data_IF_826883186266
#
_entry.id   IF_826883186266
#
_cell.length_a   1.000
_cell.length_b   1.000
_cell.length_c   1.000
_cell.angle_alpha   90.00
_cell.angle_beta   90.00
_cell.angle_gamma   90.00
#
_symmetry.space_group_name_H-M   'P 1'
#
loop_
_entity.id
_entity.type
_entity.pdbx_description
1 polymer ?
#
# COMPACT_ATOMS: atom_id res chain seq x y z
N UNK A 1 -25.05 -39.01 -12.21
CA UNK A 1 -24.84 -37.25 -12.73
C UNK A 1 -24.88 -36.56 -10.84
N UNK A 2 -23.67 -35.74 -11.35
CA UNK A 2 -22.91 -35.44 -10.14
C UNK A 2 -23.07 -33.72 -10.23
N UNK A 3 -24.30 -32.98 -9.61
CA UNK A 3 -24.12 -31.90 -10.04
C UNK A 3 -23.25 -30.85 -9.66
N UNK A 4 -22.82 -29.74 -10.33
CA UNK A 4 -21.86 -28.81 -9.79
C UNK A 4 -22.87 -28.11 -8.97
N UNK A 5 -21.91 -27.52 -7.38
CA UNK A 5 -22.51 -26.24 -6.93
C UNK A 5 -21.63 -25.10 -8.03
N UNK A 6 -22.84 -24.44 -8.50
CA UNK A 6 -21.98 -22.97 -8.94
C UNK A 6 -22.05 -22.37 -7.65
N UNK A 7 -21.48 -22.06 -6.82
CA UNK A 7 -21.41 -21.16 -6.10
C UNK A 7 -21.60 -19.43 -6.28
N UNK A 8 -23.11 -19.35 -6.43
CA UNK A 8 -23.12 -17.90 -6.53
C UNK A 8 -22.55 -17.08 -5.61
N UNK A 9 -21.25 -16.29 -6.01
CA UNK A 9 -21.17 -15.01 -4.99
C UNK A 9 -22.05 -14.12 -4.65
N UNK A 10 -22.49 -14.24 -3.50
CA UNK A 10 -23.42 -13.22 -3.16
C UNK A 10 -23.15 -11.57 -3.26
N UNK A 11 -23.94 -10.83 -3.68
CA UNK A 11 -22.80 -9.40 -3.44
C UNK A 11 -22.57 -9.19 -2.08
N UNK A 12 -21.71 -8.69 -1.87
CA UNK A 12 -21.15 -8.18 -0.29
C UNK A 12 -21.49 -7.20 -0.32
N UNK A 13 -22.48 -6.61 0.51
CA UNK A 13 -22.13 -5.26 1.10
C UNK A 13 -21.26 -4.46 1.41
N UNK A 14 -21.15 -3.13 1.41
CA UNK A 14 -20.06 -2.07 1.43
C UNK A 14 -18.90 -2.44 2.31
N UNK A 15 -19.47 -2.65 3.66
CA UNK A 15 -19.01 -3.45 4.58
C UNK A 15 -18.01 -4.58 4.79
N UNK A 16 -18.41 -5.47 4.21
CA UNK A 16 -17.94 -6.61 3.61
C UNK A 16 -16.35 -6.63 2.87
N UNK A 17 -16.01 -5.49 2.51
CA UNK A 17 -15.01 -5.70 2.09
C UNK A 17 -14.19 -3.97 2.44
N UNK A 18 -12.66 -4.78 2.61
CA UNK A 18 -11.87 -3.27 3.12
C UNK A 18 -12.17 -2.04 2.09
N UNK A 19 -12.00 -0.97 2.53
CA UNK A 19 -12.07 -0.07 1.67
C UNK A 19 -10.78 0.45 1.09
N UNK A 20 -9.65 0.00 2.26
CA UNK A 20 -8.25 0.49 2.07
C UNK A 20 -7.26 -0.57 2.45
N UNK A 21 -6.84 -1.69 1.22
CA UNK A 21 -6.17 -3.10 1.82
C UNK A 21 -4.49 -1.81 1.67
N UNK A 22 -4.02 -2.20 3.09
CA UNK A 22 -2.57 -2.24 2.80
C UNK A 22 -1.47 -3.64 3.01
N UNK A 23 -0.28 -3.77 2.18
CA UNK A 23 0.39 -4.89 2.33
C UNK A 23 1.57 -4.35 2.51
N UNK A 24 2.81 -5.35 3.23
CA UNK A 24 4.01 -5.24 3.52
C UNK A 24 4.42 -6.42 2.78
N UNK A 25 4.94 -6.28 1.29
CA UNK A 25 5.81 -7.30 0.85
C UNK A 25 6.51 -8.14 0.69
N UNK A 26 7.21 -8.57 2.21
CA UNK A 26 7.94 -9.42 2.46
C UNK A 26 8.32 -10.93 2.23
N UNK A 27 9.54 -11.32 2.10
CA UNK A 27 10.34 -12.47 1.63
C UNK A 27 10.65 -12.65 0.58
N UNK A 28 10.98 -11.97 -0.30
CA UNK A 28 11.68 -11.97 -1.78
C UNK A 28 12.56 -12.51 -1.94
N UNK A 29 13.63 -12.04 -0.18
CA UNK A 29 14.90 -12.62 -0.58
C UNK A 29 14.92 -13.94 0.41
N UNK A 30 13.99 -14.41 1.19
CA UNK A 30 14.18 -16.03 1.57
C UNK A 30 13.58 -16.66 0.50
N UNK A 31 12.30 -16.38 -0.78
CA UNK A 31 12.15 -17.14 -1.46
C UNK A 31 12.97 -17.40 -1.88
N UNK A 32 14.12 -16.81 -2.85
CA UNK A 32 15.16 -16.51 -3.77
C UNK A 32 16.35 -17.43 -3.35
N UNK A 33 16.34 -17.17 -1.95
CA UNK A 33 17.21 -17.77 -0.93
C UNK A 33 17.21 -19.79 -1.15
N UNK A 34 16.18 -19.72 -0.63
CA UNK A 34 15.11 -21.11 -0.62
C UNK A 34 15.34 -21.94 -1.83
N UNK A 35 15.73 -21.24 -3.10
CA UNK A 35 15.74 -21.82 -3.79
C UNK A 35 16.84 -21.68 -4.76
N UNK A 36 17.99 -21.14 -4.43
CA UNK A 36 19.27 -21.44 -4.54
C UNK A 36 19.39 -20.03 -5.20
N UNK A 37 19.04 -19.32 -5.74
CA UNK A 37 18.96 -18.03 -6.51
C UNK A 37 19.56 -16.84 -5.71
N UNK A 38 19.97 -15.76 -6.63
CA UNK A 38 20.54 -14.37 -6.09
C UNK A 38 18.57 -13.89 -5.55
N UNK A 39 18.79 -12.77 -4.55
CA UNK A 39 17.71 -11.90 -3.81
C UNK A 39 16.91 -11.61 -5.11
N UNK A 40 17.84 -10.87 -5.83
CA UNK A 40 17.02 -10.12 -7.06
C UNK A 40 15.96 -10.97 -7.63
N UNK A 41 16.42 -12.39 -8.09
CA UNK A 41 15.11 -13.38 -8.66
C UNK A 41 14.17 -13.25 -7.86
N UNK A 42 13.98 -13.37 -6.38
CA UNK A 42 12.63 -13.18 -5.58
C UNK A 42 12.01 -11.60 -6.01
N UNK A 43 12.87 -10.66 -6.05
CA UNK A 43 12.32 -9.31 -6.30
C UNK A 43 11.39 -9.15 -7.86
N UNK A 44 11.64 -9.86 -8.71
CA UNK A 44 11.57 -10.44 -10.06
C UNK A 44 10.13 -10.98 -10.14
N UNK A 45 10.35 -11.68 -9.36
CA UNK A 45 9.11 -13.09 -9.00
C UNK A 45 8.17 -12.05 -7.56
N UNK A 46 8.15 -11.53 -7.05
CA UNK A 46 7.08 -10.75 -5.95
C UNK A 46 6.91 -9.50 -6.98
N UNK A 47 7.26 -9.18 -7.70
CA UNK A 47 6.35 -8.38 -9.33
C UNK A 47 5.41 -8.81 -9.51
N UNK A 48 5.50 -9.70 -10.29
CA UNK A 48 4.67 -11.30 -10.37
C UNK A 48 3.48 -11.03 -9.39
N UNK A 49 3.51 -11.25 -8.33
CA UNK A 49 2.79 -11.46 -6.89
C UNK A 49 2.06 -9.53 -6.92
N UNK A 50 2.56 -8.85 -7.36
CA UNK A 50 2.03 -7.82 -6.93
C UNK A 50 1.00 -7.54 -8.58
N UNK A 51 1.06 -7.84 -9.66
CA UNK A 51 0.28 -8.11 -11.28
C UNK A 51 -1.00 -9.16 -10.28
N UNK A 52 -1.09 -10.03 -9.84
CA UNK A 52 -2.14 -11.10 -9.31
C UNK A 52 -3.09 -10.92 -8.29
N UNK A 53 -2.15 -9.99 -6.89
CA UNK A 53 -3.10 -9.23 -6.09
C UNK A 53 -3.54 -7.68 -6.43
N UNK A 54 -3.11 -7.52 -7.59
CA UNK A 54 -3.78 -5.91 -8.28
C UNK A 54 -5.12 -6.68 -8.93
N UNK A 55 -5.10 -7.73 -9.79
CA UNK A 55 -5.93 -8.08 -10.49
C UNK A 55 -7.47 -8.64 -9.27
N UNK A 56 -6.60 -9.33 -8.75
CA UNK A 56 -7.81 -9.45 -7.32
C UNK A 56 -8.34 -8.54 -6.37
N UNK A 57 -7.39 -7.55 -6.35
CA UNK A 57 -8.32 -6.38 -5.36
C UNK A 57 -9.37 -5.68 -6.69
N UNK A 58 -8.97 -5.34 -8.27
CA UNK A 58 -10.12 -5.25 -8.91
C UNK A 58 -11.35 -5.58 -9.08
N UNK A 59 -11.10 -7.19 -8.67
CA UNK A 59 -12.29 -8.47 -8.85
C UNK A 59 -13.17 -8.27 -7.45
N UNK A 60 -12.27 -8.44 -6.30
CA UNK A 60 -12.86 -8.38 -5.25
C UNK A 60 -13.72 -6.80 -4.99
N UNK A 61 -13.28 -5.60 -5.86
CA UNK A 61 -13.90 -4.27 -5.56
C UNK A 61 -13.27 -3.58 -4.74
N UNK A 62 -12.02 -4.07 -4.08
CA UNK A 62 -11.16 -2.82 -3.06
C UNK A 62 -10.88 -1.64 -4.05
N UNK A 63 -11.32 -0.56 -3.22
CA UNK A 63 -11.09 0.64 -3.90
C UNK A 63 -9.73 1.02 -3.76
N UNK A 64 -9.04 1.06 -2.90
CA UNK A 64 -7.58 1.27 -2.32
C UNK A 64 -6.73 0.63 -2.27
N UNK A 65 -5.63 0.18 -2.85
CA UNK A 65 -4.07 -1.22 -2.24
C UNK A 65 -3.48 0.11 -2.36
N UNK A 66 -3.03 0.07 -1.03
CA UNK A 66 -1.34 0.06 -0.99
C UNK A 66 -0.28 -0.35 -0.68
N UNK A 67 0.91 -0.74 -1.09
CA UNK A 67 1.97 -1.43 -1.46
C UNK A 67 3.27 -0.88 -0.64
N UNK A 68 4.13 -1.28 0.37
CA UNK A 68 5.36 -1.07 0.83
C UNK A 68 6.49 -1.51 -0.16
N UNK A 69 6.24 -0.69 -1.11
CA UNK A 69 7.60 -0.89 -2.17
C UNK A 69 9.44 -0.49 -1.81
N UNK A 70 9.10 0.43 -1.06
CA UNK A 70 10.72 0.33 -0.73
C UNK A 70 10.59 1.59 0.66
N UNK A 71 11.15 1.34 1.78
CA UNK A 71 11.54 1.94 2.68
C UNK A 71 12.30 3.27 3.28
N UNK A 72 12.53 4.00 3.92
CA UNK A 72 13.46 4.60 3.74
C UNK A 72 14.75 4.08 4.59
N UNK A 73 14.30 3.18 5.44
CA UNK A 73 15.77 2.33 5.84
C UNK A 73 16.20 1.35 4.98
N UNK A 74 15.41 0.98 3.84
CA UNK A 74 16.37 0.11 2.73
C UNK A 74 17.37 0.65 2.52
N UNK A 75 17.30 2.22 2.03
CA UNK A 75 18.55 2.86 1.86
C UNK A 75 20.29 2.49 2.08
N UNK A 76 19.75 1.53 3.28
CA UNK A 76 21.16 1.30 3.74
C UNK A 76 21.66 0.09 3.41
N UNK A 77 20.68 -0.90 2.87
CA UNK A 77 20.98 -2.53 1.87
C UNK A 77 22.10 -1.70 0.96
N UNK A 78 22.81 -2.84 0.47
CA UNK A 78 24.05 -2.69 -0.66
C UNK A 78 23.27 -1.60 -1.88
N UNK A 79 24.08 -0.59 -2.56
CA UNK A 79 23.63 0.12 -3.48
C UNK A 79 23.11 -1.03 -4.93
N UNK A 80 24.21 -2.00 -4.85
CA UNK A 80 23.72 -2.48 -6.25
C UNK A 80 22.70 -3.48 -6.23
N UNK A 81 21.99 -3.68 -5.06
CA UNK A 81 20.75 -4.36 -4.69
C UNK A 81 19.64 -3.03 -4.94
N UNK A 82 19.75 -1.88 -3.97
CA UNK A 82 18.60 -0.42 -4.21
C UNK A 82 18.65 -0.55 -5.96
N UNK A 83 19.70 -0.41 -6.48
CA UNK A 83 19.97 0.50 -7.94
C UNK A 83 19.01 -0.87 -9.13
N UNK A 84 18.78 -2.38 -8.50
CA UNK A 84 17.93 -3.23 -9.28
C UNK A 84 16.52 -3.13 -8.51
N UNK A 85 16.42 -2.55 -7.72
CA UNK A 85 15.01 -3.09 -7.02
C UNK A 85 14.26 -1.18 -8.35
N UNK A 86 15.28 0.00 -8.26
CA UNK A 86 14.54 0.78 -9.05
C UNK A 86 14.58 0.44 -10.46
N UNK A 87 15.07 -0.17 -11.43
CA UNK A 87 15.27 -1.05 -12.41
C UNK A 87 13.91 -1.71 -12.84
N UNK A 88 14.11 -2.49 -11.56
CA UNK A 88 12.74 -3.37 -11.49
C UNK A 88 11.27 -2.64 -11.95
N UNK A 89 11.35 -1.85 -11.12
CA UNK A 89 10.32 -0.57 -10.60
C UNK A 89 9.95 -0.28 -12.34
N UNK A 90 11.59 0.37 -12.89
CA UNK A 90 11.10 1.22 -14.32
C UNK A 90 10.78 0.25 -15.11
N UNK A 91 11.05 -1.02 -15.28
CA UNK A 91 10.40 -1.76 -15.90
C UNK A 91 9.35 -2.55 -16.24
N UNK A 92 8.55 -2.35 -14.46
CA UNK A 92 7.21 -2.88 -14.32
C UNK A 92 6.11 -1.79 -14.76
N UNK A 93 6.58 -0.42 -14.03
CA UNK A 93 5.88 0.54 -14.96
C UNK A 93 5.42 1.06 -16.14
N UNK A 94 6.94 1.20 -16.87
CA UNK A 94 6.67 0.80 -19.06
C UNK A 94 5.84 0.05 -19.13
N UNK A 95 6.27 -1.56 -18.32
CA UNK A 95 5.12 -2.46 -19.27
C UNK A 95 3.60 -2.35 -18.87
N UNK A 96 2.86 -1.97 -17.98
CA UNK A 96 2.04 -2.04 -16.71
C UNK A 96 0.98 -0.63 -17.14
N UNK A 97 1.73 0.76 -17.59
CA UNK A 97 1.21 1.83 -17.46
C UNK A 97 -0.43 1.89 -18.67
N UNK A 98 0.05 1.11 -19.45
CA UNK A 98 -1.20 0.93 -20.53
C UNK A 98 -2.30 0.00 -19.93
N UNK A 99 -1.94 -1.07 -19.67
CA UNK A 99 -3.35 -2.43 -18.55
C UNK A 99 -3.72 -1.37 -17.27
N UNK A 100 -2.56 -0.57 -16.46
CA UNK A 100 -3.96 0.47 -15.55
C UNK A 100 -4.53 1.21 -15.98
N UNK A 101 -4.38 2.18 -17.17
CA UNK A 101 -5.01 3.29 -17.75
C UNK A 101 -6.79 1.94 -18.75
N UNK A 102 -6.45 1.27 -19.06
CA UNK A 102 -7.72 0.13 -19.82
C UNK A 102 -8.46 -0.49 -18.42
N UNK A 103 -7.70 -0.65 -17.26
CA UNK A 103 -9.01 -1.37 -16.43
C UNK A 103 -9.17 0.44 -14.97
N UNK A 104 -8.60 1.18 -15.60
CA UNK A 104 -9.30 2.61 -14.74
C UNK A 104 -8.71 2.06 -13.29
N UNK A 105 -7.13 2.17 -12.96
CA UNK A 105 -6.51 2.06 -12.19
C UNK A 105 -5.81 3.68 -12.27
N UNK A 106 -5.82 4.55 -11.08
CA UNK A 106 -5.06 5.44 -10.89
C UNK A 106 -3.66 4.94 -10.08
N UNK A 107 -2.65 5.81 -10.44
CA UNK A 107 -1.51 5.40 -9.52
C UNK A 107 -1.14 6.84 -8.86
N UNK A 108 -0.95 6.51 -7.16
CA UNK A 108 -0.61 7.43 -6.64
C UNK A 108 0.78 6.93 -5.65
N UNK A 109 1.45 7.89 -5.31
CA UNK A 109 2.88 7.79 -4.40
C UNK A 109 2.70 8.59 -3.30
N UNK A 110 3.01 7.62 -1.72
CA UNK A 110 3.72 8.05 -0.84
C UNK A 110 4.49 7.84 -0.37
N UNK A 111 5.19 8.51 -0.21
CA UNK A 111 6.81 8.99 -0.10
C UNK A 111 7.69 10.17 -0.75
N UNK A 112 8.73 10.59 -0.84
CA UNK A 112 9.50 11.27 -1.23
C UNK A 112 10.24 10.92 -2.70
N UNK A 113 9.57 11.18 -3.53
CA UNK A 113 10.05 10.60 -4.51
C UNK A 113 11.50 11.55 -5.23
N UNK A 114 11.76 12.58 -4.66
CA UNK A 114 13.20 13.66 -5.07
C UNK A 114 14.47 12.71 -5.01
N UNK A 115 14.36 12.28 -4.03
CA UNK A 115 15.70 11.16 -3.72
C UNK A 115 15.85 9.82 -4.07
N UNK A 116 14.86 9.72 -5.06
CA UNK A 116 14.88 8.71 -6.01
C UNK A 116 15.85 9.03 -7.04
N UNK A 117 16.41 7.94 -8.01
CA UNK A 117 16.98 7.95 -9.25
C UNK A 117 15.84 9.17 -10.63
N UNK A 118 16.76 10.08 -11.01
CA UNK A 118 15.74 11.04 -11.44
C UNK A 118 15.00 10.26 -12.67
N UNK A 119 15.45 9.19 -13.32
CA UNK A 119 14.59 8.21 -14.67
C UNK A 119 13.35 7.64 -13.61
N UNK A 120 13.70 7.09 -12.88
CA UNK A 120 12.60 6.75 -11.76
C UNK A 120 11.21 7.47 -11.12
N UNK A 121 11.79 9.06 -10.93
CA UNK A 121 11.25 10.43 -10.55
C UNK A 121 10.43 10.53 -11.40
N UNK A 122 10.95 10.93 -12.62
CA UNK A 122 10.22 11.27 -13.99
C UNK A 122 9.45 10.05 -14.43
N UNK A 123 9.86 8.84 -14.48
CA UNK A 123 8.89 7.59 -15.19
C UNK A 123 7.23 8.08 -13.85
N UNK A 124 8.05 7.99 -12.15
CA UNK A 124 6.24 7.95 -11.87
C UNK A 124 5.54 8.89 -12.18
N UNK A 125 6.38 10.54 -12.13
CA UNK A 125 5.40 11.51 -12.54
C UNK A 125 4.57 11.26 -13.65
N UNK A 126 5.15 10.56 -14.85
CA UNK A 126 4.49 10.64 -16.15
C UNK A 126 3.46 9.26 -15.96
N UNK A 127 3.69 8.51 -15.22
CA UNK A 127 2.79 7.44 -15.11
C UNK A 127 0.91 8.09 -14.41
N UNK A 128 1.41 8.64 -13.36
CA UNK A 128 0.28 9.20 -12.31
C UNK A 128 -0.34 9.84 -13.39
N UNK A 129 0.77 10.98 -13.96
CA UNK A 129 -0.56 11.62 -15.16
C UNK A 129 -1.41 10.92 -16.07
N UNK A 130 -0.47 10.18 -16.64
CA UNK A 130 -1.31 8.74 -17.80
C UNK A 130 -2.21 8.45 -16.58
N UNK A 131 -2.67 8.14 -15.71
CA UNK A 131 -3.61 7.25 -14.87
C UNK A 131 -4.67 8.09 -14.13
N UNK A 132 -4.12 9.11 -14.21
CA UNK A 132 -4.73 10.39 -13.14
C UNK A 132 -6.82 9.96 -13.43
N UNK A 133 -7.04 9.42 -14.75
CA UNK A 133 -8.63 9.35 -14.78
C UNK A 133 -9.10 8.10 -14.20
N UNK A 134 -8.30 7.14 -13.85
CA UNK A 134 -8.26 6.04 -13.36
C UNK A 134 -9.68 5.87 -12.01
N UNK A 135 -10.44 5.54 -11.34
CA UNK A 135 -11.63 5.57 -11.32
C UNK A 135 -12.22 3.95 -10.46
N UNK A 136 -11.60 3.32 -10.64
CA UNK A 136 -11.65 2.10 -10.24
C UNK A 136 -10.90 1.48 -8.90
N UNK A 137 -9.87 1.62 -8.68
CA UNK A 137 -8.59 1.25 -8.05
C UNK A 137 -7.80 2.41 -7.91
N UNK A 138 -7.56 2.91 -6.75
CA UNK A 138 -6.44 3.52 -6.54
C UNK A 138 -5.35 2.74 -5.86
N UNK A 139 -3.81 2.39 -6.75
CA UNK A 139 -3.07 1.77 -6.69
C UNK A 139 -1.92 2.73 -6.04
N UNK A 140 -1.63 2.79 -4.62
CA UNK A 140 -1.06 3.99 -3.91
C UNK A 140 0.54 3.28 -3.76
N UNK A 141 1.57 2.88 -4.03
CA UNK A 141 2.53 2.84 -3.83
C UNK A 141 3.47 3.73 -2.98
N UNK A 142 3.96 3.22 -1.83
CA UNK A 142 4.64 3.16 -0.64
C UNK A 142 6.14 3.19 -1.38
N UNK A 143 6.78 4.01 -1.57
CA UNK A 143 8.02 4.42 -2.09
C UNK A 143 9.03 5.22 -1.70
N UNK A 144 10.24 5.01 -1.06
CA UNK A 144 10.93 6.06 0.09
C UNK A 144 10.18 6.58 1.07
N UNK A 145 9.47 5.62 1.48
CA UNK A 145 8.44 5.97 2.76
C UNK A 145 8.88 5.25 3.83
N UNK A 146 8.71 5.90 4.88
CA UNK A 146 8.47 5.86 6.15
C UNK A 146 7.33 6.61 7.15
N UNK A 147 6.43 6.17 8.23
CA UNK A 147 5.36 6.87 8.55
C UNK A 147 6.09 7.79 9.58
N UNK A 148 7.28 7.67 10.07
CA UNK A 148 7.62 9.08 11.12
C UNK A 148 8.39 10.09 10.14
N UNK A 149 8.71 9.72 8.97
CA UNK A 149 9.09 10.69 7.64
C UNK A 149 7.83 11.80 7.75
N UNK A 150 7.02 10.71 7.27
CA UNK A 150 5.78 11.30 6.85
C UNK A 150 5.11 12.50 7.60
N UNK A 151 5.15 11.97 9.01
CA UNK A 151 4.26 13.19 10.47
C UNK A 151 5.78 14.09 10.52
N UNK A 152 6.82 13.72 10.12
CA UNK A 152 7.87 15.14 10.03
C UNK A 152 7.53 15.85 9.12
N UNK A 153 7.20 15.41 8.06
CA UNK A 153 7.40 16.31 6.46
C UNK A 153 5.95 16.94 6.66
N UNK A 154 5.08 16.11 7.39
CA UNK A 154 3.36 16.93 7.39
C UNK A 154 3.22 18.24 8.24
N UNK A 155 3.98 17.95 9.60
CA UNK A 155 3.98 18.48 10.62
C UNK A 155 5.37 20.16 9.74
N UNK A 156 6.39 19.96 9.08
CA UNK A 156 7.06 21.00 8.77
C UNK A 156 6.69 21.62 7.94
N UNK A 157 5.76 21.05 6.98
CA UNK A 157 4.73 21.67 6.18
C UNK A 157 3.49 22.65 6.62
N UNK A 158 3.10 22.22 7.65
CA UNK A 158 2.22 22.65 8.65
C UNK A 158 2.52 24.32 9.15
N UNK A 159 3.74 24.00 9.75
CA UNK A 159 4.29 25.14 10.77
C UNK A 159 4.92 26.22 9.53
N UNK A 160 5.07 26.17 8.19
CA UNK A 160 5.56 26.48 7.24
C UNK A 160 4.34 27.44 6.54
N UNK A 161 3.22 27.00 5.84
CA UNK A 161 1.50 27.22 5.96
C UNK A 161 1.68 28.33 6.89
N UNK A 162 1.43 27.72 8.07
CA UNK A 162 1.29 28.85 9.33
C UNK A 162 2.00 29.96 9.31
N UNK A 163 2.97 30.21 8.84
CA UNK A 163 4.24 31.05 9.17
C UNK A 163 4.12 32.11 7.72
N UNK A 164 3.78 31.28 6.92
CA UNK A 164 3.66 32.25 5.52
C UNK A 164 2.48 33.47 5.69
N UNK A 165 1.14 32.64 6.28
CA UNK A 165 0.03 33.15 6.50
C UNK A 165 -0.48 34.04 7.34
N UNK A 166 1.01 34.29 8.29
CA UNK A 166 1.26 35.55 9.39
C UNK A 166 0.10 34.74 10.51
N UNK A 167 -0.41 34.08 10.79
CA UNK A 167 -1.12 33.53 11.84
C UNK A 167 -0.51 32.88 13.21
N UNK A 168 -0.15 34.12 13.78
CA UNK A 168 1.09 34.51 15.09
C UNK A 168 -0.05 33.72 16.23
N UNK A 169 -1.34 33.40 15.90
CA UNK A 169 -2.34 32.82 16.89
C UNK A 169 -2.07 30.72 16.90
N UNK A 170 -2.05 30.69 15.86
CA UNK A 170 -2.03 29.25 15.12
C UNK A 170 -0.62 28.79 14.99
N UNK A 171 0.40 29.54 15.20
CA UNK A 171 1.92 29.01 15.41
C UNK A 171 1.87 28.56 16.71
N UNK A 172 1.11 29.22 17.53
CA UNK A 172 1.20 28.80 19.26
C UNK A 172 0.02 28.13 20.01
N UNK A 173 -0.76 27.17 18.99
CA UNK A 173 -1.94 26.85 19.26
C UNK A 173 -1.32 25.42 18.14
N UNK A 174 -1.71 24.06 19.85
CA UNK A 174 -1.24 22.94 18.56
C UNK A 174 -2.07 22.71 17.81
N UNK A 175 -1.79 21.68 16.79
CA UNK A 175 -2.07 21.66 15.59
C UNK A 175 -3.61 20.30 15.62
N UNK A 176 -4.51 20.58 14.66
CA UNK A 176 -5.91 19.79 14.89
C UNK A 176 -5.29 18.47 14.12
N UNK A 177 -5.79 17.52 14.55
CA UNK A 177 -5.68 16.02 13.74
C UNK A 177 -5.54 16.39 12.01
N UNK A 178 -7.32 16.84 11.35
CA UNK A 178 -7.20 17.37 10.48
C UNK A 178 -5.97 18.10 9.66
N UNK A 179 -5.68 18.76 10.46
CA UNK A 179 -4.50 20.01 10.00
C UNK A 179 -3.20 19.46 9.60
N UNK A 180 -3.05 17.87 10.34
CA UNK A 180 -1.72 17.13 10.38
C UNK A 180 -2.24 16.42 8.78
N UNK A 181 -3.34 15.83 8.97
CA UNK A 181 -4.17 14.93 7.97
C UNK A 181 -3.77 15.86 6.78
N UNK A 182 -4.17 16.83 6.47
CA UNK A 182 -4.30 17.63 5.40
C UNK A 182 -2.39 17.49 4.69
N UNK A 183 -1.38 17.32 5.17
CA UNK A 183 -0.20 17.64 5.21
C UNK A 183 0.67 15.91 4.73
N UNK A 184 -0.16 15.15 5.26
CA UNK A 184 0.34 13.81 4.37
C UNK A 184 0.42 13.56 3.33
N UNK A 185 0.90 12.49 3.12
CA UNK A 185 1.22 11.52 1.78
C UNK A 185 -0.06 11.03 1.01
N UNK A 186 -1.03 10.54 2.29
CA UNK A 186 -1.83 9.93 1.77
C UNK A 186 -3.61 10.67 1.87
N UNK A 187 -2.90 11.75 2.16
CA UNK A 187 -4.42 13.09 1.98
C UNK A 187 -5.79 12.85 1.28
N UNK A 188 -6.62 12.17 1.63
CA UNK A 188 -8.00 12.14 0.20
C UNK A 188 -7.95 10.43 0.17
N UNK A 189 -7.27 9.68 1.26
CA UNK A 189 -7.45 8.02 1.14
C UNK A 189 -8.49 7.70 2.58
N UNK A 190 -8.82 6.62 2.60
CA UNK A 190 -9.12 6.23 3.94
C UNK A 190 -8.33 6.10 4.41
N UNK A 191 -8.57 6.17 5.81
CA UNK A 191 -7.85 4.80 6.51
C UNK A 191 -7.74 3.65 6.10
N UNK A 192 -6.77 2.96 6.94
CA UNK A 192 -5.93 1.72 6.31
C UNK A 192 -7.54 0.34 7.36
N UNK A 193 -8.32 -0.24 6.55
CA UNK A 193 -9.03 -1.21 7.04
C UNK A 193 -8.67 -2.76 7.33
N UNK A 194 -8.22 -3.45 6.44
CA UNK A 194 -6.93 -3.93 6.30
C UNK A 194 -5.38 -3.83 6.09
N UNK A 195 -4.34 -4.84 7.15
CA UNK A 195 -3.24 -4.27 6.66
C UNK A 195 -2.71 -6.01 6.35
N UNK A 196 -1.82 -6.44 5.46
CA UNK A 196 -1.26 -7.96 6.12
C UNK A 196 -0.38 -7.50 5.57
N UNK A 197 0.69 -8.23 6.16
CA UNK A 197 2.14 -8.61 6.33
C UNK A 197 2.41 -10.25 5.78
N UNK A 198 3.07 -10.49 4.83
CA UNK A 198 3.86 -11.33 4.53
C UNK A 198 5.01 -11.94 5.08
N UNK A 199 5.22 -13.27 5.07
CA UNK A 199 6.54 -14.43 5.26
C UNK A 199 6.87 -14.25 7.00
N UNK A 200 5.60 -14.38 7.33
CA UNK A 200 5.51 -14.70 9.22
C UNK A 200 6.10 -13.38 9.92
N UNK A 201 6.94 -12.35 9.88
CA UNK A 201 6.78 -11.28 10.68
C UNK A 201 5.46 -10.57 10.90
N UNK A 202 5.68 -10.20 12.20
CA UNK A 202 4.36 -9.61 12.78
C UNK A 202 5.10 -8.28 13.48
N UNK A 203 5.38 -7.26 12.79
CA UNK A 203 5.84 -5.96 13.07
C UNK A 203 4.89 -4.69 11.85
N UNK A 204 4.93 -3.55 11.99
CA UNK A 204 4.24 -2.69 10.91
C UNK A 204 5.64 -1.97 10.51
N UNK A 205 6.79 -1.95 10.90
CA UNK A 205 8.22 -1.61 10.15
C UNK A 205 7.82 -0.30 9.75
N UNK A 206 7.60 0.88 10.38
CA UNK A 206 7.30 1.78 10.34
C UNK A 206 6.29 2.21 8.51
N UNK A 207 5.50 1.33 8.54
CA UNK A 207 4.52 1.96 7.28
C UNK A 207 3.37 2.02 7.64
N UNK A 208 2.24 2.58 7.37
CA UNK A 208 1.61 3.86 8.18
C UNK A 208 1.10 3.49 8.77
N UNK A 209 1.74 3.97 9.55
CA UNK A 209 1.08 3.45 11.41
C UNK A 209 0.29 4.49 11.68
N UNK A 210 -0.22 5.82 11.38
CA UNK A 210 -0.91 6.55 11.41
C UNK A 210 -2.24 6.33 10.83
N UNK A 211 -1.96 5.80 9.81
CA UNK A 211 -3.43 5.28 8.85
C UNK A 211 -3.52 4.10 9.57
N UNK A 212 -2.90 3.18 9.74
CA UNK A 212 -3.35 1.50 11.15
C UNK A 212 -3.89 1.72 11.99
N UNK A 213 -4.28 2.88 12.61
CA UNK A 213 -4.25 3.10 14.27
C UNK A 213 -5.53 2.02 14.45
N UNK A 214 -6.72 2.11 13.16
CA UNK A 214 -7.79 0.97 13.69
C UNK A 214 -7.86 0.03 12.41
N UNK A 215 -6.68 -0.30 11.85
CA UNK A 215 -6.68 -1.35 11.04
C UNK A 215 -6.68 -2.89 11.44
N UNK A 216 -7.62 -3.78 10.97
CA UNK A 216 -6.88 -4.95 11.35
C UNK A 216 -6.16 -5.86 10.78
N UNK A 217 -5.41 -6.50 11.34
CA UNK A 217 -3.96 -7.30 11.08
C UNK A 217 -3.61 -8.62 10.73
N UNK A 218 -2.88 -9.02 9.57
CA UNK A 218 -3.55 -10.14 9.24
C UNK A 218 -1.92 -10.66 8.59
N UNK A 219 -1.38 -11.35 9.44
CA UNK A 219 -0.27 -12.04 9.46
C UNK A 219 0.02 -13.77 8.89
N UNK A 220 0.73 -13.79 7.68
CA UNK A 220 1.06 -14.77 7.12
C UNK A 220 2.12 -15.53 6.97
N UNK A 221 2.99 -16.73 6.62
CA UNK A 221 3.75 -17.28 7.11
C UNK A 221 4.23 -17.60 5.06
N UNK A 222 3.51 -17.37 4.49
CA UNK A 222 3.52 -17.33 2.55
C UNK A 222 4.21 -16.29 2.14
N UNK A 223 5.48 -16.35 2.07
CA UNK A 223 6.64 -15.75 1.22
C UNK A 223 5.79 -14.51 0.23
N UNK A 224 6.12 -13.69 0.17
CA UNK A 224 5.13 -12.63 -0.90
C UNK A 224 5.50 -12.87 -2.42
N UNK A 225 6.22 -13.58 -3.15
CA UNK A 225 6.27 -14.17 -4.36
C UNK A 225 5.19 -15.30 -4.69
N UNK A 226 4.73 -16.28 -3.30
CA UNK A 226 4.12 -17.15 -3.69
C UNK A 226 2.72 -16.48 -2.93
N UNK A 227 2.17 -15.51 -2.56
CA UNK A 227 1.37 -14.54 -2.32
C UNK A 227 0.36 -13.81 -3.64
N UNK A 228 -0.74 -15.40 -3.79
CA UNK A 228 -1.73 -14.98 -4.98
C UNK A 228 -3.00 -14.57 -4.71
N UNK A 229 -4.02 -14.71 -5.03
CA UNK A 229 -5.47 -14.64 -5.30
C UNK A 229 -6.33 -15.13 -3.84
N UNK A 230 -6.24 -16.58 -4.12
CA UNK A 230 -6.42 -17.32 -2.67
C UNK A 230 -5.90 -16.65 -1.38
N UNK A 231 -4.40 -16.72 -1.67
CA UNK A 231 -4.41 -16.13 -0.02
C UNK A 231 -4.75 -14.46 0.26
N UNK A 232 -5.02 -13.30 -0.89
CA UNK A 232 -5.89 -12.65 -0.96
C UNK A 232 -6.94 -13.01 -0.53
N UNK A 233 -8.03 -13.95 -0.77
CA UNK A 233 -9.24 -14.05 -0.46
C UNK A 233 -9.08 -14.74 0.73
N UNK A 234 -8.07 -15.39 1.57
CA UNK A 234 -8.58 -16.13 2.84
C UNK A 234 -8.37 -14.71 3.83
N UNK A 235 -7.57 -13.85 3.53
CA UNK A 235 -7.24 -12.46 4.13
C UNK A 235 -8.17 -11.39 4.27
N UNK A 236 -9.17 -11.59 3.42
CA UNK A 236 -10.15 -10.67 3.02
C UNK A 236 -11.59 -11.56 3.70
N UNK A 237 -11.68 -13.20 3.71
CA UNK A 237 -12.75 -13.42 4.50
C UNK A 237 -12.62 -13.71 6.28
N UNK A 238 -11.33 -13.52 6.82
CA UNK A 238 -10.74 -13.36 8.01
C UNK A 238 -11.39 -11.98 8.62
N UNK A 239 -11.08 -10.72 7.67
CA UNK A 239 -11.20 -9.88 7.47
C UNK A 239 -12.77 -9.31 8.06
N UNK A 240 -13.82 -10.27 7.11
CA UNK A 240 -14.97 -10.53 7.32
C UNK A 240 -16.18 -10.92 8.69
N UNK A 241 -15.05 -11.67 9.04
CA UNK A 241 -15.37 -12.34 10.20
C UNK A 241 -15.17 -11.44 11.39
N UNK A 242 -14.55 -10.53 11.13
CA UNK A 242 -14.44 -9.71 12.52
C UNK A 242 -14.92 -8.79 12.82
N UNK A 243 -15.52 -8.36 13.90
CA UNK A 243 -16.25 -7.27 14.35
C UNK A 243 -15.38 -5.53 14.85
N UNK A 244 -16.00 -4.93 14.10
CA UNK A 244 -14.83 -3.36 14.17
C UNK A 244 -15.73 -2.78 15.49
N UNK A 245 -15.03 -1.93 16.49
CA UNK A 245 -15.53 -1.86 17.56
C UNK A 245 -15.76 -0.27 17.64
N UNK A 246 -14.15 -0.23 16.82
CA UNK A 246 -13.80 1.44 16.67
C UNK A 246 -14.36 2.08 18.29
N UNK A 247 -13.72 1.52 19.38
CA UNK A 247 -14.08 2.26 20.75
C UNK A 247 -15.46 2.33 21.15
N UNK A 248 -16.54 2.11 20.81
CA UNK A 248 -17.79 1.75 20.72
C UNK A 248 -17.90 0.11 21.39
N UNK A 249 -19.28 0.27 22.29
CA UNK A 249 -20.12 -0.88 22.99
C UNK A 249 -20.62 -2.21 21.58
N UNK A 250 -20.78 -2.83 21.59
CA UNK A 250 -21.42 -4.10 20.37
C UNK A 250 -22.63 -4.48 22.09
N UNK A 251 -23.61 -3.75 21.25
CA UNK A 251 -24.78 -4.47 21.71
C UNK A 251 -25.21 -6.04 21.29
N UNK A 252 -24.99 -6.86 21.80
CA UNK A 252 -25.70 -7.97 21.73
C UNK A 252 -26.73 -8.40 21.16
N UNK A 253 -27.23 -8.26 20.00
CA UNK A 253 -28.37 -8.58 19.49
C UNK A 253 -29.01 -10.36 19.88
#
# INVERSE_FOLDING_TARGET
>A
VKASKNSKVSSAGKDDIPQHLAIIMDGNGRWATRQGQARVEGHKAGVLAVDKVLQSSLKIGIPVLSLYAFSTENWRRPQVEVMALFELLNFYLKRKVRTMVENGISLRISGDISRLPEKSAKLLTKTIEKTAQGDKLILNVCINYGSRDELQLAIEKLIKKRIVHGDIKKISSLPTWGEIEENLYTHGLPDIDLLIRTAGEKRLSNFMLLQSAYAELYFTDVLWPDFDENELLHAVEDFRKRIRKFGGLVEKK
#
